data_IF_974775162041
#
_entry.id   IF_974775162041
#
_cell.length_a   1.000
_cell.length_b   1.000
_cell.length_c   1.000
_cell.angle_alpha   90.00
_cell.angle_beta   90.00
_cell.angle_gamma   90.00
#
_symmetry.space_group_name_H-M   'P 1'
#
loop_
_entity.id
_entity.type
_entity.pdbx_description
1 polymer ?
#
# COMPACT_ATOMS: atom_id res chain seq x y z
N UNK A 1 -8.33 31.24 -8.29
CA UNK A 1 -8.20 32.36 -7.02
C UNK A 1 -9.12 31.72 -5.88
N UNK A 2 -9.75 30.78 -5.47
CA UNK A 2 -10.11 30.01 -4.81
C UNK A 2 -9.46 28.81 -3.87
N UNK A 3 -8.79 27.87 -5.14
CA UNK A 3 -8.00 26.40 -4.29
C UNK A 3 -7.15 27.25 -3.44
N UNK A 4 -6.33 28.80 -4.00
CA UNK A 4 -5.22 28.69 -2.71
C UNK A 4 -5.38 28.91 -1.57
N UNK A 5 -6.58 29.28 -0.78
CA UNK A 5 -7.05 29.03 0.07
C UNK A 5 -7.08 28.19 1.51
N UNK A 6 -6.79 27.11 0.59
CA UNK A 6 -7.09 25.52 1.26
C UNK A 6 -5.79 25.07 1.27
N UNK A 7 -4.79 25.57 0.79
CA UNK A 7 -3.67 24.97 1.07
C UNK A 7 -2.30 25.68 2.86
N UNK A 8 -3.18 26.78 2.83
CA UNK A 8 -2.74 27.31 4.14
C UNK A 8 -3.35 26.83 5.65
N UNK A 9 -4.22 25.63 4.97
CA UNK A 9 -5.20 25.41 6.51
C UNK A 9 -4.62 23.94 6.72
N UNK A 10 -3.15 23.24 6.22
CA UNK A 10 -2.95 21.98 6.70
C UNK A 10 -1.41 22.16 7.83
N UNK A 11 -1.49 23.27 7.59
CA UNK A 11 -0.14 23.78 8.87
C UNK A 11 -0.89 24.43 10.55
N UNK A 12 -2.46 24.79 10.26
CA UNK A 12 -2.98 25.69 11.21
C UNK A 12 -3.34 24.50 12.47
N UNK A 13 -2.55 23.80 13.18
CA UNK A 13 -3.13 23.50 14.41
C UNK A 13 -2.68 24.61 15.25
N UNK A 14 -3.26 25.18 16.42
CA UNK A 14 -3.12 26.12 17.71
C UNK A 14 -2.80 27.66 16.88
N UNK A 15 -3.97 28.23 17.69
CA UNK A 15 -4.13 30.32 16.81
C UNK A 15 -2.79 30.73 17.84
N UNK A 16 -1.89 31.20 16.35
CA UNK A 16 -0.85 31.81 16.95
C UNK A 16 -0.82 32.68 15.68
N UNK A 17 -1.07 34.35 16.85
CA UNK A 17 -0.63 35.36 15.97
C UNK A 17 0.52 35.39 15.35
N UNK A 18 0.87 35.49 13.79
CA UNK A 18 2.21 35.61 13.48
C UNK A 18 2.66 36.58 13.82
N UNK A 19 3.74 36.84 14.92
CA UNK A 19 4.92 38.17 14.65
C UNK A 19 6.10 37.62 14.61
N UNK A 20 6.96 37.94 13.61
CA UNK A 20 7.88 37.94 12.92
C UNK A 20 9.33 37.06 13.56
N UNK A 21 9.25 35.96 14.04
CA UNK A 21 10.00 35.37 14.31
C UNK A 21 10.11 33.72 14.29
N UNK A 22 11.28 33.09 13.37
CA UNK A 22 10.65 31.11 14.27
C UNK A 22 10.87 30.99 15.30
N UNK A 23 11.35 32.02 16.19
CA UNK A 23 11.74 31.56 17.81
C UNK A 23 10.00 31.70 18.75
N UNK A 24 9.09 32.12 17.71
CA UNK A 24 8.01 31.95 18.66
C UNK A 24 7.34 31.10 17.90
N UNK A 25 7.67 30.01 17.14
CA UNK A 25 7.11 28.98 16.32
C UNK A 25 7.55 27.81 17.68
N UNK A 26 8.26 27.75 18.04
CA UNK A 26 8.85 26.99 18.97
C UNK A 26 8.52 27.37 20.57
N UNK A 27 8.10 26.29 21.30
CA UNK A 27 8.26 26.43 22.67
C UNK A 27 6.85 25.31 23.04
N UNK A 28 7.29 23.98 23.09
CA UNK A 28 6.76 23.12 23.27
C UNK A 28 7.86 21.77 24.68
N UNK A 29 7.01 21.42 24.97
CA UNK A 29 8.10 20.27 26.56
C UNK A 29 8.84 19.69 25.09
N UNK A 30 9.82 19.80 25.58
CA UNK A 30 10.97 18.44 25.16
C UNK A 30 11.61 19.05 23.59
N UNK A 31 11.54 20.39 23.54
CA UNK A 31 11.70 20.76 21.94
C UNK A 31 13.68 20.67 22.10
N UNK A 32 14.22 21.16 23.60
CA UNK A 32 15.69 20.93 23.78
C UNK A 32 16.34 19.10 23.45
N UNK A 33 15.22 18.74 23.10
CA UNK A 33 15.27 17.09 23.18
C UNK A 33 15.33 16.31 21.58
N UNK A 34 14.58 17.43 21.38
CA UNK A 34 13.89 16.94 19.51
C UNK A 34 14.51 18.21 18.31
N UNK A 35 14.85 17.16 17.21
CA UNK A 35 15.48 17.73 16.23
C UNK A 35 13.91 18.49 15.53
N UNK A 36 13.44 19.86 15.82
CA UNK A 36 12.80 20.48 14.39
C UNK A 36 13.32 20.72 13.56
N UNK A 37 12.37 20.47 12.31
CA UNK A 37 12.53 21.49 10.99
C UNK A 37 11.09 21.84 10.74
N UNK A 38 11.08 23.19 9.87
CA UNK A 38 9.71 24.28 9.80
C UNK A 38 10.24 24.98 8.57
N UNK A 39 9.03 24.67 7.66
CA UNK A 39 9.12 25.39 6.34
C UNK A 39 7.98 25.72 6.28
N UNK A 40 7.56 27.01 6.47
CA UNK A 40 6.31 28.11 5.76
C UNK A 40 6.62 29.42 5.08
N UNK A 41 5.52 29.04 3.84
CA UNK A 41 5.97 30.07 2.56
C UNK A 41 4.65 30.39 2.38
N UNK A 42 4.39 31.45 2.14
CA UNK A 42 3.02 32.20 1.24
C UNK A 42 2.74 31.83 0.06
N UNK A 43 2.18 31.29 -1.08
CA UNK A 43 2.47 30.88 -2.10
C UNK A 43 1.35 32.43 -2.64
N UNK A 44 0.61 33.42 -2.19
CA UNK A 44 0.25 34.46 -2.81
C UNK A 44 1.36 35.72 -3.33
N UNK A 45 1.99 35.32 -2.25
CA UNK A 45 3.34 36.76 -2.23
C UNK A 45 4.57 35.80 -2.15
N UNK A 46 4.51 34.92 -2.23
CA UNK A 46 5.95 34.38 -2.92
C UNK A 46 7.00 34.52 -1.66
N UNK A 47 6.04 34.50 -0.83
CA UNK A 47 7.31 34.53 0.34
C UNK A 47 7.47 33.71 1.41
N UNK A 48 8.60 33.45 2.32
CA UNK A 48 9.13 32.71 3.50
C UNK A 48 8.23 33.45 4.33
N UNK A 49 7.68 32.87 5.27
CA UNK A 49 7.08 33.74 6.57
C UNK A 49 8.15 32.98 7.60
N UNK A 50 8.25 31.64 7.51
CA UNK A 50 9.09 31.24 8.87
C UNK A 50 10.38 30.13 8.27
N UNK A 51 11.21 29.93 8.50
CA UNK A 51 12.25 28.33 8.33
C UNK A 51 12.86 28.25 9.75
N UNK A 52 12.89 26.83 10.35
CA UNK A 52 13.69 26.85 11.23
C UNK A 52 14.61 24.69 10.66
N UNK A 53 15.54 24.67 10.93
CA UNK A 53 16.21 23.37 10.42
C UNK A 53 15.49 22.90 8.99
N UNK A 54 14.99 24.09 7.89
CA UNK A 54 14.68 23.68 6.76
C UNK A 54 15.81 22.97 5.89
N UNK A 55 16.80 22.76 5.81
CA UNK A 55 17.73 21.98 5.30
C UNK A 55 17.92 20.67 5.68
N UNK A 56 17.73 20.46 7.13
CA UNK A 56 17.93 19.19 7.71
C UNK A 56 17.23 18.05 7.23
N UNK A 57 17.86 16.97 6.72
CA UNK A 57 17.04 16.04 6.36
C UNK A 57 16.60 15.37 7.46
N UNK A 58 15.38 15.44 8.63
CA UNK A 58 14.60 14.45 9.58
C UNK A 58 13.75 13.39 8.76
N UNK A 59 13.41 12.54 10.01
CA UNK A 59 12.67 11.40 9.69
C UNK A 59 11.47 11.50 9.72
N UNK A 60 10.84 11.29 8.09
CA UNK A 60 9.40 12.20 7.82
C UNK A 60 8.48 11.44 8.06
N UNK A 61 8.77 9.88 8.80
CA UNK A 61 7.40 9.00 8.93
C UNK A 61 6.37 9.47 7.94
N UNK A 62 5.32 9.42 8.24
CA UNK A 62 4.20 9.23 6.97
C UNK A 62 4.13 10.41 6.22
N UNK A 63 4.34 11.35 6.71
CA UNK A 63 4.52 12.91 6.07
C UNK A 63 5.53 12.28 4.28
N UNK A 64 6.39 11.26 4.62
CA UNK A 64 6.70 10.72 3.04
C UNK A 64 5.93 10.31 2.37
N UNK A 65 4.84 10.11 2.59
CA UNK A 65 3.29 9.61 1.36
C UNK A 65 3.19 11.05 0.52
N UNK A 66 2.82 12.08 1.06
CA UNK A 66 2.85 13.69 0.57
C UNK A 66 4.00 13.62 -0.91
N UNK A 67 4.75 13.53 -0.67
CA UNK A 67 6.25 12.94 -1.67
C UNK A 67 5.61 12.12 -2.71
N UNK A 68 5.57 10.90 -2.28
CA UNK A 68 4.94 9.70 -3.20
C UNK A 68 3.62 9.90 -4.01
N UNK A 69 3.10 10.59 -2.90
CA UNK A 69 1.59 10.75 -3.92
C UNK A 69 1.76 11.62 -4.59
N UNK A 70 2.48 12.81 -4.68
CA UNK A 70 2.68 13.99 -5.78
C UNK A 70 3.69 13.00 -7.10
N UNK A 71 4.57 12.46 -6.84
CA UNK A 71 5.25 11.72 -7.48
C UNK A 71 4.34 10.89 -8.42
N UNK A 72 3.37 10.16 -7.89
CA UNK A 72 2.94 9.01 -8.33
C UNK A 72 1.58 9.67 -9.70
N UNK A 73 1.33 10.94 -8.71
CA UNK A 73 0.16 11.98 -9.33
C UNK A 73 0.80 12.46 -10.45
N UNK A 74 1.66 12.91 -10.39
CA UNK A 74 2.56 13.49 -11.77
C UNK A 74 2.94 12.68 -12.40
N UNK A 75 3.23 11.22 -12.38
CA UNK A 75 4.20 10.40 -13.40
C UNK A 75 2.59 9.28 -14.00
N UNK A 76 2.19 8.61 -13.20
CA UNK A 76 0.85 8.37 -13.29
C UNK A 76 -0.28 9.18 -13.90
N UNK A 77 -0.64 9.82 -13.62
CA UNK A 77 -2.02 11.13 -13.75
C UNK A 77 -3.01 10.17 -13.08
N UNK A 78 -4.36 10.89 -12.49
CA UNK A 78 -5.45 10.88 -12.02
C UNK A 78 -5.60 9.32 -12.29
N UNK A 79 -5.91 9.07 -13.08
CA UNK A 79 -7.04 7.76 -13.94
C UNK A 79 -6.45 6.71 -13.71
N UNK A 80 -5.11 6.83 -13.85
CA UNK A 80 -4.24 5.34 -13.91
C UNK A 80 -5.05 4.52 -12.96
N UNK A 81 -4.68 2.83 -13.78
CA UNK A 81 -5.49 1.97 -13.03
C UNK A 81 -4.25 0.92 -13.44
N UNK A 82 -4.73 -0.01 -11.95
CA UNK A 82 -3.52 -1.52 -12.35
C UNK A 82 -4.78 -2.29 -12.84
N UNK A 83 -3.77 -3.12 -14.03
CA UNK A 83 -4.99 -4.16 -14.53
C UNK A 83 -4.29 -5.68 -14.60
N UNK A 84 -5.18 -6.23 -13.32
CA UNK A 84 -5.22 -8.18 -12.95
C UNK A 84 -5.47 -8.82 -14.04
N UNK A 85 -4.90 -9.62 -15.16
CA UNK A 85 -5.46 -10.49 -15.68
C UNK A 85 -5.40 -11.73 -15.58
N UNK A 86 -6.76 -12.55 -15.54
CA UNK A 86 -7.28 -13.79 -15.48
C UNK A 86 -6.94 -14.31 -16.63
N UNK A 87 -6.25 -15.63 -17.06
CA UNK A 87 -6.20 -16.36 -18.32
C UNK A 87 -6.30 -17.50 -17.77
N UNK A 88 -6.88 -18.72 -18.48
CA UNK A 88 -6.64 -19.70 -19.08
C UNK A 88 -5.74 -19.98 -19.93
N UNK A 89 -4.27 -21.13 -19.45
CA UNK A 89 -3.38 -21.38 -20.17
C UNK A 89 -3.64 -22.84 -20.18
N UNK A 90 -3.54 -23.60 -21.30
CA UNK A 90 -3.60 -24.79 -21.78
C UNK A 90 -4.14 -24.84 -23.31
N UNK A 91 -5.17 -25.67 -23.29
CA UNK A 91 -6.04 -26.02 -24.29
C UNK A 91 -7.27 -26.71 -23.89
N UNK A 92 -8.17 -26.37 -24.89
CA UNK A 92 -10.01 -26.67 -24.26
C UNK A 92 -10.22 -27.92 -24.97
N UNK A 93 -10.86 -28.75 -23.95
CA UNK A 93 -11.61 -30.21 -24.41
C UNK A 93 -12.73 -29.88 -24.39
N UNK A 94 -13.93 -29.52 -24.54
CA UNK A 94 -15.67 -29.19 -24.59
C UNK A 94 -15.52 -28.63 -23.05
N UNK A 95 -16.09 -28.87 -22.31
CA UNK A 95 -16.40 -28.22 -21.17
C UNK A 95 -14.99 -27.96 -19.90
N UNK A 96 -14.18 -28.90 -20.35
CA UNK A 96 -13.09 -29.08 -19.35
C UNK A 96 -11.90 -28.04 -20.04
N UNK A 97 -11.15 -27.40 -19.70
CA UNK A 97 -9.97 -26.71 -19.59
C UNK A 97 -8.49 -27.47 -19.02
N UNK A 98 -7.83 -27.81 -19.97
CA UNK A 98 -6.40 -28.87 -19.79
C UNK A 98 -5.39 -28.34 -20.08
N UNK A 99 -5.47 -27.74 -18.71
CA UNK A 99 -4.29 -26.61 -18.40
C UNK A 99 -4.52 -25.79 -16.70
N UNK A 100 -4.30 -24.66 -16.45
CA UNK A 100 -3.96 -23.95 -15.73
C UNK A 100 -4.85 -22.69 -15.68
N UNK A 101 -5.62 -22.13 -15.00
CA UNK A 101 -6.14 -20.98 -14.27
C UNK A 101 -4.92 -19.82 -13.85
N UNK A 102 -4.36 -18.67 -14.66
CA UNK A 102 -3.37 -17.76 -14.25
C UNK A 102 -4.17 -16.88 -14.17
N UNK A 103 -3.40 -15.76 -12.70
CA UNK A 103 -3.85 -14.87 -12.04
C UNK A 103 -2.38 -14.00 -12.51
N UNK A 104 -2.50 -13.16 -13.42
CA UNK A 104 -1.31 -12.45 -13.50
C UNK A 104 -1.09 -10.99 -12.53
N UNK A 105 -0.80 -10.40 -11.58
CA UNK A 105 -0.79 -9.97 -10.75
C UNK A 105 0.05 -8.78 -11.13
N UNK A 106 -0.30 -7.28 -10.99
CA UNK A 106 0.63 -6.29 -10.93
C UNK A 106 1.00 -5.48 -9.96
N UNK A 107 0.84 -6.13 -9.28
CA UNK A 107 1.04 -5.27 -7.35
C UNK A 107 0.45 -4.57 -6.95
N UNK A 108 -1.04 -4.65 -7.88
CA UNK A 108 -1.94 -3.74 -7.37
C UNK A 108 -2.43 -3.75 -5.92
N UNK A 109 -2.32 -2.93 -4.53
CA UNK A 109 -2.41 -2.64 -3.65
C UNK A 109 -3.84 -2.74 -3.46
N UNK A 110 -5.15 -2.88 -4.06
CA UNK A 110 -6.20 -3.00 -3.79
C UNK A 110 -7.05 -4.08 -4.07
N UNK A 111 -6.90 -4.71 -4.71
CA UNK A 111 -7.00 -6.24 -4.82
C UNK A 111 -8.19 -6.81 -4.04
N UNK A 112 -9.34 -6.73 -4.04
CA UNK A 112 -10.71 -7.41 -3.26
C UNK A 112 -10.10 -6.66 -1.94
N UNK A 113 -9.91 -5.02 -2.07
CA UNK A 113 -9.79 -4.16 -0.39
C UNK A 113 -10.71 -3.82 -0.01
N UNK A 114 -11.36 -3.95 1.37
CA UNK A 114 -12.69 -3.14 2.06
C UNK A 114 -12.65 -2.02 1.80
N UNK A 115 -11.85 -1.79 1.33
CA UNK A 115 -11.50 0.47 1.62
C UNK A 115 -12.36 0.95 -0.03
N UNK A 116 -12.82 -0.32 -0.84
CA UNK A 116 -13.16 0.17 -1.98
C UNK A 116 -14.20 -1.29 -2.59
N UNK A 117 -15.61 -0.51 -1.95
CA UNK A 117 -16.62 -1.17 -2.36
C UNK A 117 -16.72 -1.58 -3.82
N UNK A 118 -16.59 -0.67 -4.68
CA UNK A 118 -17.06 -1.63 -6.37
C UNK A 118 -15.72 -2.31 -6.60
N UNK A 119 -14.71 -2.51 -5.73
CA UNK A 119 -13.25 -3.55 -6.21
C UNK A 119 -13.43 -4.99 -5.00
N UNK A 120 -14.69 -4.75 -4.98
CA UNK A 120 -15.08 -6.61 -4.07
C UNK A 120 -15.57 -7.49 -4.96
N UNK A 121 -15.49 -8.93 -4.57
CA UNK A 121 -15.83 -9.61 -5.95
C UNK A 121 -14.79 -10.13 -6.65
N UNK A 122 -14.20 -10.29 -6.60
CA UNK A 122 -13.11 -10.86 -7.77
C UNK A 122 -13.32 -11.91 -8.10
N UNK A 123 -13.04 -12.80 -6.87
CA UNK A 123 -13.25 -14.20 -7.55
C UNK A 123 -14.47 -14.77 -7.82
N UNK A 124 -15.89 -14.07 -7.61
CA UNK A 124 -17.39 -14.03 -8.51
C UNK A 124 -17.41 -13.63 -9.61
N UNK A 125 -16.68 -13.08 -10.22
CA UNK A 125 -16.46 -12.47 -11.48
C UNK A 125 -16.13 -13.17 -12.32
N UNK A 126 -14.39 -13.85 -11.70
CA UNK A 126 -13.66 -14.79 -12.33
C UNK A 126 -14.75 -16.12 -12.65
N UNK A 127 -15.56 -17.03 -11.95
CA UNK A 127 -16.38 -17.41 -11.59
C UNK A 127 -17.38 -17.38 -12.83
N UNK A 128 -18.49 -16.38 -12.68
CA UNK A 128 -18.93 -16.11 -13.48
C UNK A 128 -18.27 -15.78 -15.13
N UNK A 129 -17.35 -15.75 -15.55
CA UNK A 129 -16.94 -15.14 -16.72
C UNK A 129 -16.74 -16.42 -17.51
N UNK A 130 -15.69 -18.03 -16.35
CA UNK A 130 -15.51 -18.86 -16.54
C UNK A 130 -17.17 -19.78 -17.20
N UNK A 131 -18.34 -19.84 -15.98
CA UNK A 131 -19.30 -20.35 -16.24
C UNK A 131 -20.00 -19.57 -17.65
N UNK A 132 -19.81 -18.37 -17.84
CA UNK A 132 -20.35 -17.73 -19.45
C UNK A 132 -19.39 -18.60 -20.62
N UNK A 133 -18.23 -18.61 -20.49
CA UNK A 133 -17.19 -19.60 -21.09
C UNK A 133 -17.22 -20.83 -21.26
N UNK A 134 -18.69 -21.52 -20.19
CA UNK A 134 -19.22 -23.16 -20.30
C UNK A 134 -17.82 -24.17 -19.65
N UNK A 135 -16.94 -23.80 -19.31
CA UNK A 135 -15.92 -24.20 -18.68
C UNK A 135 -16.44 -24.89 -17.18
N UNK A 136 -16.19 -26.21 -16.90
CA UNK A 136 -17.08 -26.81 -15.76
C UNK A 136 -15.82 -27.28 -15.22
N UNK A 137 -14.41 -27.63 -15.71
CA UNK A 137 -13.21 -27.99 -15.05
C UNK A 137 -12.17 -27.70 -15.11
N UNK A 138 -11.05 -27.37 -14.31
CA UNK A 138 -9.72 -26.79 -14.83
C UNK A 138 -8.91 -27.86 -14.46
N UNK A 139 -8.01 -28.63 -15.01
CA UNK A 139 -7.24 -30.52 -14.98
C UNK A 139 -6.13 -29.81 -14.29
N UNK A 140 -5.20 -28.77 -14.36
CA UNK A 140 -4.11 -27.99 -13.21
C UNK A 140 -4.67 -27.23 -11.85
N UNK A 141 -4.46 -26.17 -11.90
CA UNK A 141 -4.45 -25.12 -10.75
C UNK A 141 -4.48 -24.13 -11.13
N UNK A 142 -5.02 -23.23 -9.84
CA UNK A 142 -5.15 -21.77 -9.88
C UNK A 142 -3.46 -21.61 -9.42
N UNK A 143 -2.81 -20.31 -10.38
CA UNK A 143 -1.26 -19.83 -10.37
C UNK A 143 -1.81 -18.50 -10.58
N UNK A 144 -1.15 -18.25 -9.73
CA UNK A 144 -0.65 -16.50 -9.45
C UNK A 144 0.71 -16.31 -9.52
N UNK A 145 0.78 -15.71 -10.38
CA UNK A 145 1.84 -15.03 -11.15
C UNK A 145 2.80 -13.61 -11.20
N UNK A 146 3.27 -13.34 -10.25
CA UNK A 146 3.89 -12.54 -9.52
C UNK A 146 4.71 -11.90 -10.37
N UNK A 147 5.11 -10.37 -10.95
CA UNK A 147 6.12 -9.83 -11.70
C UNK A 147 6.85 -9.13 -10.27
N UNK A 148 6.76 -8.52 -9.69
CA UNK A 148 7.13 -7.54 -8.85
C UNK A 148 8.65 -8.28 -8.14
N UNK A 149 9.37 -7.50 -8.51
CA UNK A 149 11.62 -7.78 -7.96
C UNK A 149 11.02 -7.13 -6.63
N UNK A 150 12.12 -7.63 -5.46
CA UNK A 150 12.21 -7.59 -4.20
C UNK A 150 10.95 -7.09 -3.59
N UNK A 151 9.93 -7.93 -3.54
CA UNK A 151 8.72 -8.28 -2.83
C UNK A 151 8.71 -8.39 -1.83
N UNK A 152 7.67 -7.81 -1.03
CA UNK A 152 7.54 -8.43 0.90
C UNK A 152 8.35 -6.92 1.56
N UNK A 153 8.30 -7.21 3.24
CA UNK A 153 8.82 -5.94 3.80
C UNK A 153 10.46 -5.92 3.26
N UNK A 154 10.30 -4.06 3.29
CA UNK A 154 11.09 -3.23 3.12
C UNK A 154 12.63 -3.75 4.11
N UNK A 155 13.57 -4.17 3.71
CA UNK A 155 14.62 -5.05 4.65
C UNK A 155 15.26 -3.81 5.62
N UNK A 156 14.81 -2.43 5.64
CA UNK A 156 15.28 -1.53 6.76
C UNK A 156 13.59 -1.15 7.19
N UNK A 157 12.81 -1.69 7.25
CA UNK A 157 11.66 -1.74 8.42
C UNK A 157 12.05 -2.96 9.62
N UNK A 158 11.71 -1.62 10.62
CA UNK A 158 11.86 -2.47 12.07
C UNK A 158 10.42 -4.09 11.98
N UNK A 159 11.65 -5.00 12.70
CA UNK A 159 11.02 -6.86 12.23
C UNK A 159 9.75 -6.52 13.31
N UNK A 160 9.94 -5.50 14.32
CA UNK A 160 8.47 -5.74 15.21
C UNK A 160 7.02 -5.05 14.38
N UNK A 161 7.19 -4.32 13.43
CA UNK A 161 6.24 -3.67 12.79
C UNK A 161 5.81 -4.71 11.74
N UNK A 162 6.73 -5.37 10.92
CA UNK A 162 6.09 -6.53 10.25
C UNK A 162 4.93 -7.63 9.96
N UNK A 163 4.75 -7.86 11.47
CA UNK A 163 3.32 -8.53 11.76
C UNK A 163 2.50 -7.77 12.15
N UNK A 164 2.30 -6.44 12.62
CA UNK A 164 1.07 -5.46 12.54
C UNK A 164 0.57 -5.15 11.36
N UNK A 165 -0.88 -4.92 11.83
CA UNK A 165 -1.60 -4.97 10.15
C UNK A 165 -1.03 -3.77 9.22
N UNK A 166 -0.54 -2.21 10.27
CA UNK A 166 0.18 -1.22 9.02
C UNK A 166 1.61 -1.38 8.91
N UNK A 167 2.25 -2.68 9.30
CA UNK A 167 3.56 -3.23 8.03
C UNK A 167 3.92 -4.31 7.44
N UNK A 168 1.71 -4.19 6.82
CA UNK A 168 1.78 -4.99 5.44
C UNK A 168 2.64 -4.41 4.39
N UNK A 169 3.15 -5.17 3.63
CA UNK A 169 3.89 -4.79 2.61
C UNK A 169 3.71 -5.41 1.69
N UNK A 170 4.31 -4.94 0.67
CA UNK A 170 4.02 -4.81 -0.80
C UNK A 170 4.38 -6.27 -1.61
N UNK A 171 3.72 -6.50 -2.36
CA UNK A 171 4.08 -8.28 -2.77
C UNK A 171 3.36 -8.00 -4.29
N UNK A 172 4.08 -9.47 -5.41
CA UNK A 172 3.98 -8.75 -6.52
C UNK A 172 2.35 -8.83 -6.85
N UNK A 173 1.34 -9.77 -5.88
CA UNK A 173 0.08 -10.05 -5.54
C UNK A 173 -0.35 -9.73 -4.46
N UNK A 174 -1.44 -9.07 -4.17
CA UNK A 174 -1.64 -7.94 -2.72
C UNK A 174 -3.37 -8.71 -3.06
N UNK A 175 -3.75 -8.92 -1.78
CA UNK A 175 -4.98 -9.48 -1.44
C UNK A 175 -5.39 -9.20 -0.11
N UNK A 176 -6.80 -8.36 -0.12
CA UNK A 176 -7.46 -8.40 0.94
C UNK A 176 -6.45 -7.25 2.01
N UNK A 177 -6.06 -6.53 1.20
CA UNK A 177 -4.78 -5.30 2.31
C UNK A 177 -3.84 -6.29 2.61
N UNK A 178 -3.57 -7.24 2.30
CA UNK A 178 -2.55 -8.50 2.73
C UNK A 178 -2.52 -8.37 4.37
N UNK A 179 -3.61 -8.41 4.86
CA UNK A 179 -4.01 -8.69 6.79
C UNK A 179 -5.08 -9.72 6.57
N UNK A 180 -5.11 -10.17 8.12
CA UNK A 180 -5.92 -11.74 8.51
C UNK A 180 -6.40 -10.96 9.94
N UNK A 181 -7.70 -11.64 10.09
CA UNK A 181 -7.94 -11.47 11.63
C UNK A 181 -7.70 -13.19 11.82
N UNK A 182 -6.58 -13.05 13.26
CA UNK A 182 -6.36 -14.15 13.96
C UNK A 182 -7.25 -14.76 15.53
N UNK A 183 -7.59 -15.34 15.61
CA UNK A 183 -8.30 -15.85 16.62
C UNK A 183 -7.23 -16.57 17.50
N UNK A 184 -6.26 -16.53 18.75
CA UNK A 184 -5.17 -17.26 18.84
C UNK A 184 -5.46 -18.57 19.31
N UNK A 185 -6.81 -18.60 20.34
CA UNK A 185 -7.23 -19.45 21.11
C UNK A 185 -7.89 -20.44 20.53
N UNK A 186 -7.90 -20.58 19.51
CA UNK A 186 -8.38 -21.39 18.54
C UNK A 186 -7.75 -21.29 16.96
N UNK A 187 -6.65 -20.77 16.73
CA UNK A 187 -6.18 -20.89 15.79
C UNK A 187 -6.45 -20.27 14.32
N UNK A 188 -7.73 -19.84 14.46
CA UNK A 188 -8.63 -19.32 13.16
C UNK A 188 -8.36 -18.69 12.71
N UNK A 189 -8.45 -18.21 11.22
CA UNK A 189 -8.02 -17.11 10.35
C UNK A 189 -9.23 -16.68 9.87
N UNK A 190 -9.35 -15.16 9.27
CA UNK A 190 -10.35 -14.77 8.59
C UNK A 190 -9.68 -13.59 7.85
N UNK A 191 -9.14 -13.87 6.26
CA UNK A 191 -9.54 -15.03 5.52
C UNK A 191 -8.22 -16.39 6.07
N UNK A 192 -8.77 -17.39 5.78
CA UNK A 192 -7.71 -18.46 5.65
C UNK A 192 -6.32 -18.61 5.45
N UNK A 193 -5.50 -18.53 6.14
CA UNK A 193 -4.33 -18.80 5.59
C UNK A 193 -3.39 -19.93 6.01
N UNK A 194 -3.52 -20.46 4.53
CA UNK A 194 -2.83 -21.35 4.29
C UNK A 194 -1.16 -21.57 4.75
N UNK A 195 -0.91 -22.54 4.99
CA UNK A 195 0.71 -23.26 6.02
C UNK A 195 1.26 -21.73 6.95
N UNK A 196 -0.13 -21.22 7.39
CA UNK A 196 0.79 -20.25 8.94
C UNK A 196 0.35 -21.00 9.80
N UNK A 197 1.55 -21.09 10.56
CA UNK A 197 1.51 -21.61 11.82
C UNK A 197 1.92 -19.91 13.09
N UNK A 198 1.23 -20.98 14.34
CA UNK A 198 1.15 -19.75 15.74
C UNK A 198 1.89 -20.36 16.55
N UNK A 199 2.67 -19.40 17.16
CA UNK A 199 2.83 -19.72 18.28
C UNK A 199 2.65 -18.84 19.31
N UNK A 200 2.29 -19.10 20.48
CA UNK A 200 1.28 -18.59 21.38
C UNK A 200 2.07 -18.59 22.31
N UNK A 201 2.76 -17.26 23.27
CA UNK A 201 3.42 -16.91 24.29
C UNK A 201 2.60 -16.02 25.67
N UNK A 202 2.22 -16.47 26.70
CA UNK A 202 1.55 -15.84 27.17
C UNK A 202 2.13 -14.56 28.00
N UNK A 203 1.78 -13.19 28.04
CA UNK A 203 2.51 -11.97 28.64
C UNK A 203 1.60 -11.36 29.12
N UNK A 204 1.60 -10.88 30.12
CA UNK A 204 0.79 -9.68 31.33
C UNK A 204 0.87 -9.01 30.82
N UNK A 205 1.51 -7.91 29.76
CA UNK A 205 2.24 -6.80 29.72
C UNK A 205 1.47 -6.06 28.39
N UNK A 206 1.13 -6.96 27.82
CA UNK A 206 0.35 -6.46 26.58
C UNK A 206 0.09 -7.18 25.50
N UNK A 207 -0.29 -7.04 24.25
CA UNK A 207 -0.30 -7.97 23.34
C UNK A 207 0.80 -7.76 22.10
N UNK A 208 1.84 -8.12 21.31
CA UNK A 208 3.02 -8.61 20.57
C UNK A 208 2.81 -8.95 19.64
N UNK A 209 3.17 -8.86 18.44
CA UNK A 209 3.12 -9.90 17.06
C UNK A 209 4.66 -9.48 16.73
N UNK A 210 5.24 -10.85 16.59
CA UNK A 210 6.71 -10.86 16.01
C UNK A 210 6.48 -11.73 14.65
N UNK A 211 7.04 -11.33 13.68
CA UNK A 211 6.67 -12.47 12.36
C UNK A 211 8.23 -11.99 11.64
N UNK A 212 8.93 -12.51 11.28
CA UNK A 212 10.38 -12.47 10.88
C UNK A 212 9.78 -12.57 8.67
N UNK A 213 10.38 -11.27 8.09
CA UNK A 213 10.36 -11.42 6.66
C UNK A 213 10.33 -12.65 6.10
N UNK A 214 9.43 -12.86 5.53
CA UNK A 214 9.20 -14.56 4.78
C UNK A 214 9.39 -15.30 5.44
N UNK A 215 8.86 -15.37 6.87
CA UNK A 215 8.27 -16.28 7.70
C UNK A 215 7.02 -16.69 7.68
N UNK A 216 6.81 -18.26 7.99
CA UNK A 216 5.21 -18.27 7.82
C UNK A 216 4.85 -18.49 9.21
N UNK A 217 5.66 -18.88 10.25
CA UNK A 217 5.54 -18.58 12.34
C UNK A 217 5.00 -17.44 12.02
N UNK A 218 4.08 -17.46 12.70
CA UNK A 218 3.45 -15.89 13.59
C UNK A 218 3.94 -16.07 15.19
N UNK A 219 4.66 -15.23 16.01
CA UNK A 219 4.74 -15.14 17.19
C UNK A 219 3.53 -14.28 18.03
N UNK A 220 2.88 -14.61 18.93
CA UNK A 220 1.42 -14.07 19.46
C UNK A 220 2.03 -13.95 20.73
N UNK A 221 2.38 -12.72 21.50
CA UNK A 221 2.13 -12.61 23.13
C UNK A 221 0.87 -11.74 23.37
N UNK A 222 0.54 -12.08 24.62
CA UNK A 222 -0.87 -11.80 25.20
C UNK A 222 -1.76 -12.08 26.39
N UNK A 223 -2.06 -10.79 27.26
CA UNK A 223 -2.78 -11.96 27.92
C UNK A 223 -4.01 -12.47 28.14
N UNK A 224 -4.67 -12.56 26.65
CA UNK A 224 -6.23 -12.61 26.41
C UNK A 224 -5.79 -13.64 25.55
N UNK A 225 -4.72 -14.50 24.84
CA UNK A 225 -4.17 -15.54 23.93
C UNK A 225 -5.38 -16.21 23.82
N UNK A 226 -5.56 -17.09 25.62
CA UNK A 226 -6.79 -18.14 25.61
C UNK A 226 -8.19 -17.47 25.79
N UNK A 227 -8.30 -16.79 25.40
CA UNK A 227 -10.14 -15.92 24.82
C UNK A 227 -10.33 -16.16 23.91
N UNK A 228 -11.17 -16.84 23.52
CA UNK A 228 -11.87 -17.55 22.42
C UNK A 228 -12.63 -16.13 21.53
N UNK A 229 -12.85 -15.23 22.09
CA UNK A 229 -13.95 -13.83 21.88
C UNK A 229 -12.37 -13.10 21.74
N UNK A 230 -11.38 -13.26 21.96
CA UNK A 230 -10.09 -12.14 21.80
C UNK A 230 -9.88 -12.32 20.07
N UNK A 231 -9.10 -11.53 18.96
CA UNK A 231 -8.64 -11.64 17.77
C UNK A 231 -7.80 -10.31 17.91
N UNK A 232 -6.72 -10.62 16.72
CA UNK A 232 -5.73 -9.58 16.81
C UNK A 232 -5.76 -9.26 15.32
N UNK A 233 -5.56 -8.96 14.60
CA UNK A 233 -5.35 -8.26 13.02
C UNK A 233 -3.85 -8.60 12.68
N UNK A 234 -3.16 -9.40 11.61
CA UNK A 234 -1.60 -9.33 11.47
C UNK A 234 -1.83 -9.45 9.70
N UNK A 235 -0.12 -9.74 9.53
CA UNK A 235 -0.05 -9.51 8.19
C UNK A 235 0.17 -10.83 7.17
N UNK A 236 -0.55 -11.14 6.19
CA UNK A 236 -0.19 -12.30 5.36
C UNK A 236 1.12 -12.67 4.89
N UNK A 237 1.44 -13.72 5.12
CA UNK A 237 3.37 -14.02 5.14
C UNK A 237 2.75 -14.62 3.03
N UNK A 238 1.95 -14.68 2.55
CA UNK A 238 2.15 -14.70 1.28
C UNK A 238 0.57 -14.67 0.71
N UNK A 239 0.48 -13.09 0.37
CA UNK A 239 -1.08 -13.12 -0.20
C UNK A 239 -1.38 -13.52 -1.48
N UNK A 240 -0.08 -14.21 -2.56
CA UNK A 240 -0.34 -14.94 -3.65
C UNK A 240 -0.78 -16.28 -3.40
N UNK A 241 -0.86 -16.90 -1.90
CA UNK A 241 -1.13 -18.03 -1.50
C UNK A 241 -3.11 -17.86 -0.91
N UNK A 242 -2.70 -17.05 -0.31
CA UNK A 242 -4.11 -17.10 0.19
C UNK A 242 -5.22 -16.44 -0.87
N UNK A 243 -5.41 -16.33 -2.26
CA UNK A 243 -6.09 -15.50 -3.59
C UNK A 243 -6.06 -16.95 -4.15
N UNK A 244 -4.89 -17.81 -4.40
CA UNK A 244 -4.77 -19.26 -4.94
C UNK A 244 -6.17 -20.18 -4.28
N UNK A 245 -5.87 -19.56 -2.92
CA UNK A 245 -6.14 -20.59 -1.99
C UNK A 245 -8.28 -20.27 -2.34
N UNK A 246 -8.49 -18.97 -1.59
CA UNK A 246 -9.66 -18.72 -1.78
C UNK A 246 -10.29 -18.85 -3.58
N UNK A 247 -9.89 -18.19 -4.57
CA UNK A 247 -10.35 -18.32 -5.74
C UNK A 247 -10.59 -19.76 -6.18
N UNK A 248 -9.92 -20.92 -5.81
CA UNK A 248 -9.60 -22.63 -5.50
C UNK A 248 -11.18 -23.17 -4.88
N UNK A 249 -11.12 -22.49 -3.50
CA UNK A 249 -12.30 -22.70 -3.14
C UNK A 249 -13.81 -22.30 -3.86
N UNK A 250 -13.62 -20.92 -4.22
CA UNK A 250 -14.76 -20.18 -5.15
C UNK A 250 -14.98 -20.62 -6.16
N UNK A 251 -14.03 -21.30 -7.05
CA UNK A 251 -14.50 -22.26 -8.47
C UNK A 251 -15.19 -23.74 -7.60
N UNK A 252 -14.72 -24.09 -6.75
CA UNK A 252 -15.35 -25.92 -6.24
C UNK A 252 -16.43 -25.34 -5.79
N UNK A 253 -17.09 -24.49 -4.96
CA UNK A 253 -18.32 -24.10 -4.34
C UNK A 253 -19.28 -23.46 -5.40
N UNK A 254 -18.51 -23.22 -6.50
CA UNK A 254 -19.63 -23.01 -7.91
C UNK A 254 -19.65 -24.21 -8.40
N UNK A 255 -19.33 -25.08 -8.84
CA UNK A 255 -19.14 -26.55 -9.11
C UNK A 255 -18.34 -26.57 -10.54
N UNK A 256 -16.86 -25.53 -10.61
CA UNK A 256 -15.79 -25.60 -11.26
C UNK A 256 -14.82 -26.53 -10.95
N UNK A 257 -14.58 -27.77 -11.43
CA UNK A 257 -13.37 -28.56 -10.54
C UNK A 257 -12.41 -27.99 -10.64
N UNK A 258 -11.62 -28.01 -9.77
CA UNK A 258 -10.02 -27.54 -9.75
C UNK A 258 -9.12 -28.92 -9.63
N UNK A 259 -8.51 -29.46 -10.64
CA UNK A 259 -8.09 -30.91 -9.93
C UNK A 259 -6.53 -30.99 -9.41
N UNK A 260 -5.91 -30.04 -9.86
CA UNK A 260 -4.77 -29.81 -9.06
C UNK A 260 -3.69 -30.46 -9.56
N UNK A 261 -3.96 -31.16 -10.38
CA UNK A 261 -2.72 -32.29 -10.82
C UNK A 261 -1.52 -30.97 -11.82
N UNK A 262 -0.22 -31.47 -11.98
CA UNK A 262 0.77 -31.25 -12.49
C UNK A 262 0.50 -29.94 -13.90
N UNK A 263 1.04 -29.09 -13.65
CA UNK A 263 0.79 -28.22 -14.73
C UNK A 263 0.73 -28.90 -16.26
N UNK A 264 -0.18 -28.45 -17.21
CA UNK A 264 0.33 -29.42 -18.66
C UNK A 264 1.65 -29.34 -18.89
N UNK A 265 2.18 -30.63 -19.31
CA UNK A 265 3.13 -30.14 -19.85
C UNK A 265 3.53 -29.61 -21.34
N UNK A 266 4.31 -28.52 -21.64
CA UNK A 266 5.07 -28.34 -23.08
C UNK A 266 4.38 -28.51 -24.28
N UNK A 267 3.20 -29.45 -24.51
CA UNK A 267 2.31 -28.69 -25.58
C UNK A 267 1.93 -27.65 -25.91
N UNK A 268 1.89 -27.14 -27.20
CA UNK A 268 1.59 -25.80 -27.78
C UNK A 268 0.28 -25.02 -26.53
N UNK A 269 0.91 -24.64 -25.75
CA UNK A 269 0.17 -23.66 -24.89
C UNK A 269 -1.06 -22.27 -25.46
N UNK A 270 -2.01 -22.81 -25.46
CA UNK A 270 -2.86 -21.76 -25.88
C UNK A 270 -3.19 -20.62 -24.51
N UNK A 271 -3.38 -19.07 -24.17
CA UNK A 271 -3.60 -18.60 -23.27
C UNK A 271 -4.81 -18.03 -24.05
N UNK A 272 -5.88 -17.83 -22.87
CA UNK A 272 -7.36 -17.44 -23.45
C UNK A 272 -7.73 -15.93 -22.10
N UNK A 273 -7.93 -15.69 -22.42
CA UNK A 273 -8.41 -14.40 -21.13
C UNK A 273 -9.65 -14.78 -20.72
N UNK A 274 -9.69 -14.33 -19.48
CA UNK A 274 -11.53 -15.02 -18.73
C UNK A 274 -11.46 -13.30 -18.00
N UNK A 275 -11.11 -13.01 -17.63
CA UNK A 275 -11.21 -11.78 -17.07
C UNK A 275 -10.23 -10.89 -17.07
N UNK A 276 -10.58 -9.24 -17.05
CA UNK A 276 -9.36 -8.05 -16.52
C UNK A 276 -10.00 -7.36 -15.43
N UNK A 277 -9.42 -7.31 -14.10
CA UNK A 277 -10.04 -6.85 -13.16
C UNK A 277 -9.25 -4.85 -13.59
N UNK A 278 -10.15 -4.18 -13.44
CA UNK A 278 -9.31 -2.80 -13.05
C UNK A 278 -9.39 -2.13 -11.60
N UNK A 279 -8.49 -1.60 -11.27
CA UNK A 279 -8.38 -1.44 -9.59
C UNK A 279 -9.20 0.15 -9.88
N UNK A 280 -9.60 0.97 -8.68
CA UNK A 280 -9.98 2.17 -8.73
C UNK A 280 -8.68 3.33 -9.35
N UNK A 281 -9.21 4.18 -9.86
CA UNK A 281 -8.43 4.95 -10.28
C UNK A 281 -7.63 5.56 -9.45
N UNK A 282 -5.75 5.54 -9.75
CA UNK A 282 -4.86 6.43 -9.03
C UNK A 282 -5.55 7.59 -7.98
N UNK A 283 -6.22 8.52 -8.60
CA UNK A 283 -6.77 9.37 -7.69
C UNK A 283 -7.35 8.85 -6.20
N UNK A 284 -8.30 8.54 -6.32
CA UNK A 284 -9.18 7.48 -5.35
C UNK A 284 -8.06 6.58 -4.36
N UNK A 285 -7.08 6.17 -5.05
CA UNK A 285 -6.19 5.09 -4.06
C UNK A 285 -5.11 6.21 -3.50
N UNK A 286 -4.54 7.26 -3.66
CA UNK A 286 -4.25 8.29 -2.95
C UNK A 286 -4.49 8.84 -1.78
N UNK A 287 -5.87 9.28 -2.80
CA UNK A 287 -7.13 10.01 -1.09
C UNK A 287 -6.90 8.58 -0.24
N UNK A 288 -7.14 7.56 -0.56
CA UNK A 288 -7.41 6.45 0.59
C UNK A 288 -6.07 6.42 1.36
N UNK A 289 -5.23 6.14 0.80
CA UNK A 289 -3.53 5.91 1.46
C UNK A 289 -3.34 7.49 2.40
N UNK A 290 -3.38 8.88 1.83
CA UNK A 290 -3.24 9.70 2.80
C UNK A 290 -4.05 10.06 3.77
N UNK A 291 -5.47 9.41 3.12
CA UNK A 291 -6.26 9.94 4.43
C UNK A 291 -5.83 8.33 5.59
N UNK A 292 -5.70 7.55 5.22
CA UNK A 292 -5.44 6.18 5.94
C UNK A 292 -4.23 6.50 6.65
N UNK A 293 -3.44 6.88 5.87
CA UNK A 293 -2.07 6.72 6.58
C UNK A 293 -1.18 5.28 5.97
N UNK A 294 -1.83 4.90 4.56
CA UNK A 294 -1.64 3.40 4.32
C UNK A 294 -0.40 3.34 3.61
N UNK A 295 0.23 1.95 4.20
CA UNK A 295 1.70 1.96 3.94
C UNK A 295 1.75 1.13 2.36
N UNK A 296 1.28 -0.15 2.82
CA UNK A 296 1.21 -0.65 1.24
C UNK A 296 0.46 0.21 -0.07
N UNK A 297 0.10 0.60 0.13
CA UNK A 297 -0.72 1.61 -0.98
C UNK A 297 0.16 2.35 -1.13
N UNK A 298 1.07 3.15 -0.38
CA UNK A 298 2.06 3.70 -0.78
C UNK A 298 3.13 3.26 -1.54
N UNK A 299 3.44 1.97 -1.09
CA UNK A 299 4.88 1.54 -1.24
C UNK A 299 3.76 0.85 -3.24
N UNK A 300 2.68 0.24 -3.29
CA UNK A 300 1.75 0.09 -4.88
C UNK A 300 2.32 1.40 -4.84
N UNK A 301 2.06 2.68 -5.00
CA UNK A 301 1.92 3.68 -6.10
C UNK A 301 3.22 4.11 -5.83
N UNK A 302 4.29 3.89 -5.33
CA UNK A 302 5.66 4.22 -5.37
C UNK A 302 6.55 3.47 -6.59
N UNK A 303 5.63 2.38 -6.52
CA UNK A 303 6.43 1.05 -7.58
C UNK A 303 5.81 1.17 -9.19
N UNK A 304 4.26 1.46 -8.78
CA UNK A 304 3.71 1.65 -10.13
C UNK A 304 4.09 2.46 -11.50
N UNK A 305 5.51 3.35 -10.40
CA UNK A 305 6.23 4.57 -11.35
C UNK A 305 7.00 4.09 -12.47
N UNK A 306 7.80 2.72 -11.99
CA UNK A 306 8.95 2.34 -12.57
C UNK A 306 8.35 0.73 -12.44
N UNK A 307 7.79 0.24 -13.37
CA UNK A 307 6.97 -1.06 -13.31
C UNK A 307 8.28 -2.30 -13.57
N UNK A 308 8.03 -3.02 -13.25
CA UNK A 308 9.03 -4.30 -13.15
C UNK A 308 10.38 -4.62 -13.12
N UNK A 309 10.47 -3.06 -12.27
CA UNK A 309 12.22 -2.57 -11.75
C UNK A 309 12.25 -2.87 -9.94
N UNK A 310 12.97 -2.82 -9.49
CA UNK A 310 13.21 -2.56 -7.97
C UNK A 310 12.88 -1.45 -7.64
N UNK A 311 12.55 -1.55 -5.83
CA UNK A 311 12.54 -0.20 -5.41
C UNK A 311 13.34 0.89 -4.92
N UNK A 312 15.08 0.42 -5.45
CA UNK A 312 15.70 1.52 -5.94
C UNK A 312 15.51 2.32 -7.18
N UNK A 313 15.61 1.82 -8.39
CA UNK A 313 14.78 2.33 -9.45
C UNK A 313 13.52 3.22 -8.93
N UNK A 314 12.56 2.83 -8.33
CA UNK A 314 11.46 3.17 -8.25
C UNK A 314 11.83 5.00 -7.71
N UNK A 315 12.50 4.47 -6.35
CA UNK A 315 13.33 5.90 -5.99
C UNK A 315 14.17 6.82 -6.57
N UNK A 316 14.96 6.43 -7.57
CA UNK A 316 15.93 6.71 -8.39
C UNK A 316 14.92 7.61 -9.42
N UNK A 317 14.24 7.16 -9.73
CA UNK A 317 13.18 7.16 -10.68
C UNK A 317 12.43 9.00 -10.17
N UNK A 318 11.76 8.63 -9.26
CA UNK A 318 11.44 9.80 -8.19
C UNK A 318 12.36 11.36 -8.09
N UNK A 319 13.32 10.82 -7.80
CA UNK A 319 14.35 11.37 -7.63
C UNK A 319 14.76 12.25 -8.89
N UNK A 320 14.96 11.73 -9.93
CA UNK A 320 14.97 12.23 -11.51
C UNK A 320 13.81 13.20 -11.71
N UNK A 321 13.14 12.71 -11.21
CA UNK A 321 11.49 13.68 -11.73
C UNK A 321 11.17 15.27 -10.97
N UNK A 322 12.01 14.94 -9.80
CA UNK A 322 12.44 15.98 -9.15
C UNK A 322 12.80 16.82 -9.14
N UNK A 323 14.38 15.96 -9.61
CA UNK A 323 15.55 17.49 -9.77
C UNK A 323 14.97 17.71 -11.84
N UNK A 324 14.59 17.22 -12.38
CA UNK A 324 14.31 17.82 -13.54
C UNK A 324 13.14 19.16 -13.48
N UNK A 325 12.27 19.21 -12.09
CA UNK A 325 11.75 20.20 -11.94
C UNK A 325 12.76 21.34 -11.30
N UNK A 326 13.73 20.85 -10.90
CA UNK A 326 14.36 21.57 -10.21
C UNK A 326 14.63 21.69 -8.22
N UNK A 327 13.80 20.36 -8.25
CA UNK A 327 13.44 20.40 -6.48
C UNK A 327 14.76 19.26 -6.76
N UNK A 328 16.00 19.32 -5.88
CA UNK A 328 17.03 18.14 -5.73
C UNK A 328 16.50 17.48 -4.56
N UNK A 329 16.50 16.36 -4.55
CA UNK A 329 16.46 15.28 -4.07
C UNK A 329 17.63 14.61 -3.42
N UNK A 330 19.11 14.62 -4.35
CA UNK A 330 20.10 14.45 -3.42
C UNK A 330 20.59 14.11 -2.09
N UNK A 331 20.17 15.02 -1.53
CA UNK A 331 20.39 14.79 0.05
C UNK A 331 19.23 14.62 1.00
N UNK A 332 18.43 14.03 0.22
CA UNK A 332 17.61 13.23 1.12
C UNK A 332 17.33 11.67 0.97
N UNK A 333 17.80 11.30 1.69
CA UNK A 333 17.30 9.81 1.95
C UNK A 333 16.30 8.81 2.24
N UNK A 334 15.88 8.65 0.16
CA UNK A 334 14.36 8.24 0.57
C UNK A 334 14.72 6.47 0.35
N UNK A 335 14.43 5.81 1.31
CA UNK A 335 14.54 4.17 1.08
C UNK A 335 12.99 3.63 0.63
N UNK A 336 11.82 4.26 1.05
CA UNK A 336 10.37 4.00 0.65
C UNK A 336 9.52 4.72 0.56
N UNK A 337 8.22 4.29 -0.31
CA UNK A 337 7.25 5.62 -0.21
C UNK A 337 6.31 5.78 0.44
N UNK A 338 6.35 4.51 1.88
CA UNK A 338 5.51 5.30 3.11
C UNK A 338 5.87 6.05 4.15
N UNK A 339 7.38 5.98 4.45
CA UNK A 339 7.76 6.72 5.29
C UNK A 339 8.09 5.62 6.64
N UNK A 340 7.25 4.75 6.62
CA UNK A 340 7.82 3.26 7.72
C UNK A 340 8.83 3.43 7.91
N UNK A 341 10.20 3.32 7.06
CA UNK A 341 11.86 2.98 7.44
C UNK A 341 12.06 4.17 8.19
N UNK A 342 12.44 4.17 9.17
CA UNK A 342 13.50 5.19 9.87
C UNK A 342 14.70 5.70 9.48
N UNK A 343 14.90 5.26 8.73
CA UNK A 343 16.15 5.43 7.78
C UNK A 343 15.63 6.63 6.24
N UNK A 344 14.78 7.34 6.08
CA UNK A 344 14.09 8.03 5.54
C UNK A 344 14.56 8.97 6.07
N UNK A 345 15.11 10.61 5.38
CA UNK A 345 15.51 11.32 5.77
C UNK A 345 14.97 12.64 4.28
N UNK A 346 14.13 13.25 5.22
CA UNK A 346 13.81 14.58 4.16
C UNK A 346 13.34 16.03 4.71
N UNK A 347 13.52 16.82 4.16
CA UNK A 347 13.89 18.37 4.37
C UNK A 347 12.93 18.81 4.49
N UNK A 348 12.32 19.66 5.18
CA UNK A 348 11.24 20.31 5.23
C UNK A 348 10.99 20.99 4.28
N UNK A 349 12.11 22.28 3.59
CA UNK A 349 12.59 23.00 2.69
C UNK A 349 12.04 22.27 1.23
N UNK A 350 12.79 20.85 1.03
CA UNK A 350 12.52 20.09 -0.01
C UNK A 350 10.86 19.48 -0.09
N UNK A 351 10.39 19.27 0.97
CA UNK A 351 8.82 18.76 0.94
C UNK A 351 7.95 19.70 0.73
N UNK A 352 8.10 21.16 1.59
CA UNK A 352 7.87 22.64 1.04
C UNK A 352 7.99 22.95 -0.92
N UNK A 353 9.03 22.72 -1.41
CA UNK A 353 8.79 23.27 -2.97
C UNK A 353 8.19 22.11 -3.45
N UNK A 354 8.19 20.76 -3.28
CA UNK A 354 7.26 19.61 -3.81
C UNK A 354 5.62 20.20 -3.96
N UNK A 355 4.92 20.27 -2.51
CA UNK A 355 4.14 21.02 -2.26
C UNK A 355 3.55 22.31 -3.13
N UNK A 356 4.42 23.35 -3.08
CA UNK A 356 4.32 24.36 -4.17
C UNK A 356 4.18 23.80 -5.64
N UNK A 357 5.28 23.30 -5.90
CA UNK A 357 5.29 22.59 -7.12
C UNK A 357 3.87 22.36 -7.72
N UNK A 358 3.00 21.17 -6.93
CA UNK A 358 1.55 20.64 -7.11
C UNK A 358 0.74 21.51 -6.94
N UNK A 359 0.56 22.06 -6.22
CA UNK A 359 -0.16 23.98 -5.65
C UNK A 359 -0.78 24.50 -7.14
N UNK A 360 0.80 24.39 -7.83
CA UNK A 360 0.74 25.31 -8.89
C UNK A 360 0.91 24.80 -10.40
N UNK A 361 0.63 23.50 -10.64
CA UNK A 361 0.61 22.62 -11.52
C UNK A 361 -1.18 22.13 -11.79
N UNK A 362 -1.18 21.62 -13.07
CA UNK A 362 -2.86 21.22 -13.49
C UNK A 362 -3.27 20.38 -11.98
N UNK A 363 -2.71 20.44 -10.88
CA UNK A 363 -3.23 19.35 -9.89
C UNK A 363 -3.25 20.30 -8.96
N UNK A 364 -3.26 21.25 -8.50
CA UNK A 364 -3.26 22.41 -7.93
C UNK A 364 -4.85 22.41 -6.56
N UNK A 365 -5.75 22.01 -7.40
CA UNK A 365 -7.15 21.84 -6.90
C UNK A 365 -7.12 20.17 -5.97
N UNK A 366 -7.18 19.15 -7.02
CA UNK A 366 -6.73 17.94 -6.61
C UNK A 366 -5.87 17.42 -5.60
N UNK A 367 -4.97 17.64 -5.99
CA UNK A 367 -3.65 16.94 -5.06
C UNK A 367 -4.04 17.63 -3.46
N UNK A 368 -4.23 18.95 -3.38
CA UNK A 368 -4.84 19.08 -1.41
C UNK A 368 -6.03 18.14 -1.31
N UNK A 369 -7.18 18.36 -2.20
CA UNK A 369 -7.91 17.49 -1.72
C UNK A 369 -8.04 16.17 -1.54
N UNK A 370 -6.62 15.25 -1.57
CA UNK A 370 -6.51 14.11 -1.43
C UNK A 370 -5.87 13.99 0.07
N UNK A 371 -5.55 15.15 0.49
CA UNK A 371 -5.23 14.90 2.65
C UNK A 371 -6.53 14.87 3.43
N UNK A 372 -6.25 14.40 4.65
CA UNK A 372 -7.29 14.19 5.30
C UNK A 372 -7.09 15.56 5.98
N UNK A 373 -8.37 16.11 6.49
CA UNK A 373 -8.64 16.95 7.01
C UNK A 373 -9.37 17.17 8.67
N UNK A 374 -8.70 17.74 9.27
CA UNK A 374 -8.32 18.15 10.94
C UNK A 374 -10.29 18.24 11.40
N UNK A 375 -10.82 17.40 12.19
CA UNK A 375 -12.11 17.00 12.49
C UNK A 375 -12.95 16.69 11.91
N UNK A 376 -12.38 16.03 10.45
CA UNK A 376 -13.61 15.74 9.38
C UNK A 376 -13.10 14.07 9.31
N UNK A 377 -11.83 14.01 8.75
CA UNK A 377 -11.83 12.35 8.52
C UNK A 377 -10.46 11.92 8.44
N UNK A 378 -10.22 10.97 8.80
CA UNK A 378 -8.21 10.20 8.99
C UNK A 378 -7.75 10.41 10.48
N UNK A 379 -6.56 9.93 10.53
CA UNK A 379 -6.06 10.37 11.91
C UNK A 379 -6.15 11.73 12.33
N UNK A 380 -6.76 12.37 11.84
CA UNK A 380 -7.01 14.34 12.72
C UNK A 380 -8.24 14.41 12.51
N UNK A 381 -9.12 13.21 12.63
CA UNK A 381 -10.49 13.51 12.92
C UNK A 381 -11.12 13.64 14.57
N UNK A 382 -10.04 13.28 15.43
CA UNK A 382 -10.41 13.77 16.70
C UNK A 382 -9.72 14.76 16.94
#
# INVERSE_FOLDING_TARGET
>A
MKALKSVAAILLVAGISLSSSAETILGFDGEETATVGIYIKDLQEDKVIAEHNALTGITPASTMKALTAATALSVLGPDYRFSTHVNLRGSRQGASWQGDLVVNSVADPTLESEYFDKNLGFCDSVVSHLRAMGIKSITGRVVVAESLKDAGPVPQWEIEDVAWSYGAALYGANWRDNVFRLWPATGRTKPHVPGLKVELHRDADGTELLRGAGSSTLEVWGRDINNAKWSVMSTMPNPAMVLSHELTERLRGAGISVNGDKSASSQKQETETVYVHHSPAASTILKSLLVRSDNMMAEGMLRAIAPGDDRKDAVKREKELWDARGISLKYNGIIDGSGLSMGNKLAPRTLGYVLEWMARSPYGELYPSLFPRAGVNGNMKS
#
